data_IF_071376803233
#
_entry.id   IF_071376803233
#
_cell.length_a   1.000
_cell.length_b   1.000
_cell.length_c   1.000
_cell.angle_alpha   90.00
_cell.angle_beta   90.00
_cell.angle_gamma   90.00
#
_symmetry.space_group_name_H-M   'P 1'
#
loop_
_entity.id
_entity.type
_entity.pdbx_description
1 polymer ?
#
# COMPACT_ATOMS: atom_id res chain seq x y z
N UNK A 1 -3.63 -4.69 28.04
CA UNK A 1 -3.10 -4.79 27.54
C UNK A 1 -2.40 -6.07 26.53
N UNK A 2 -1.55 -6.37 27.26
CA UNK A 2 -0.77 -7.74 26.27
C UNK A 2 -1.42 -8.31 26.36
N UNK A 3 -2.83 -9.12 26.39
CA UNK A 3 -3.66 -10.03 25.88
C UNK A 3 -4.42 -9.61 24.28
N UNK A 4 -4.60 -8.70 24.19
CA UNK A 4 -5.02 -7.73 23.51
C UNK A 4 -3.73 -8.28 21.90
N UNK A 5 -2.27 -8.24 21.94
CA UNK A 5 -1.12 -7.90 21.18
C UNK A 5 -1.21 -9.40 21.20
N UNK A 6 -1.39 -10.28 21.96
CA UNK A 6 -1.38 -11.73 22.06
C UNK A 6 -2.48 -12.89 21.49
N UNK A 7 -3.69 -12.05 20.89
CA UNK A 7 -4.67 -12.71 20.53
C UNK A 7 -4.23 -13.27 19.33
N UNK A 8 -5.63 -14.17 18.73
CA UNK A 8 -5.69 -14.73 17.63
C UNK A 8 -4.51 -15.77 17.62
N UNK A 9 -3.44 -15.57 18.08
CA UNK A 9 -2.30 -16.47 17.98
C UNK A 9 -2.23 -18.35 18.36
N UNK A 10 -1.58 -19.38 17.33
CA UNK A 10 -1.61 -20.28 18.32
C UNK A 10 -0.52 -20.32 19.51
N UNK A 11 -0.52 -21.65 20.23
CA UNK A 11 0.36 -21.26 21.71
C UNK A 11 1.54 -21.60 21.87
N UNK A 12 1.95 -22.36 20.27
CA UNK A 12 2.91 -21.71 20.42
C UNK A 12 3.85 -20.22 19.80
N UNK A 13 3.10 -19.75 18.90
CA UNK A 13 3.40 -18.33 18.22
C UNK A 13 3.06 -17.06 19.62
N UNK A 14 1.73 -17.69 20.36
CA UNK A 14 2.08 -17.31 21.55
C UNK A 14 2.96 -16.62 22.65
N UNK A 15 3.66 -18.05 22.64
CA UNK A 15 4.72 -18.09 23.80
C UNK A 15 6.23 -17.22 22.99
N UNK A 16 5.93 -17.41 22.07
CA UNK A 16 7.59 -16.45 21.34
C UNK A 16 6.98 -15.52 21.42
N UNK A 17 5.78 -14.65 20.46
CA UNK A 17 5.42 -13.14 21.17
C UNK A 17 5.64 -12.91 22.24
N UNK A 18 5.12 -13.31 23.58
CA UNK A 18 5.34 -13.05 24.69
C UNK A 18 6.78 -12.65 25.45
N UNK A 19 7.61 -13.05 24.65
CA UNK A 19 9.07 -12.48 24.71
C UNK A 19 9.52 -11.49 24.73
N UNK A 20 8.87 -10.41 23.68
CA UNK A 20 8.81 -9.67 22.95
C UNK A 20 8.38 -8.69 23.94
N UNK A 21 7.63 -9.14 24.85
CA UNK A 21 6.52 -8.06 25.56
C UNK A 21 7.46 -7.79 27.28
N UNK A 22 7.48 -6.61 27.61
CA UNK A 22 8.36 -6.51 29.16
C UNK A 22 6.85 -5.55 29.83
N UNK A 23 6.43 -5.97 30.80
CA UNK A 23 5.67 -4.75 31.47
C UNK A 23 6.79 -4.34 32.60
N UNK A 24 6.89 -2.79 32.24
CA UNK A 24 7.77 -1.98 32.83
C UNK A 24 7.13 -1.49 33.58
N UNK A 25 7.73 -1.54 35.67
CA UNK A 25 7.48 -0.44 36.24
C UNK A 25 7.42 1.30 35.89
N UNK A 26 6.63 1.94 36.23
CA UNK A 26 7.08 3.45 36.60
C UNK A 26 7.12 4.13 37.43
N UNK A 27 8.16 4.87 37.69
CA UNK A 27 8.80 4.72 36.11
C UNK A 27 9.60 4.16 35.65
N UNK A 28 9.69 4.30 34.52
CA UNK A 28 10.67 2.93 33.47
C UNK A 28 12.45 2.84 33.89
N UNK A 29 12.46 1.66 34.14
CA UNK A 29 13.78 1.51 35.01
C UNK A 29 14.70 1.76 33.10
N UNK A 30 16.26 1.84 33.47
CA UNK A 30 17.06 2.28 32.65
C UNK A 30 17.17 1.33 31.35
N UNK A 31 16.09 0.30 31.18
CA UNK A 31 16.00 -0.76 30.49
C UNK A 31 15.50 0.49 29.26
N UNK A 32 16.22 -0.07 27.61
CA UNK A 32 15.84 0.36 26.75
C UNK A 32 14.65 -0.49 26.06
N UNK A 33 13.97 0.06 25.36
CA UNK A 33 13.15 -0.48 24.50
C UNK A 33 12.51 -0.05 23.56
N UNK A 34 12.41 -0.76 22.60
CA UNK A 34 12.20 -0.16 20.88
C UNK A 34 11.02 -0.03 21.03
N UNK A 35 10.06 -0.08 21.32
CA UNK A 35 8.45 0.68 21.52
C UNK A 35 7.67 0.66 22.93
N UNK A 36 7.64 1.34 23.32
CA UNK A 36 7.09 2.08 24.89
C UNK A 36 5.39 2.37 24.85
N UNK A 37 4.57 1.52 25.15
CA UNK A 37 2.95 1.43 25.12
C UNK A 37 2.36 1.95 26.46
N UNK A 38 1.82 2.71 26.82
CA UNK A 38 1.06 2.55 27.82
C UNK A 38 -0.39 3.11 28.12
N UNK A 39 -0.42 2.33 29.32
CA UNK A 39 -2.30 1.90 29.18
C UNK A 39 -3.11 3.28 29.56
N UNK A 40 -3.88 3.48 28.85
CA UNK A 40 -4.58 4.62 29.17
C UNK A 40 -5.29 5.10 30.67
N UNK A 41 -5.16 4.53 31.31
CA UNK A 41 -5.25 4.55 32.72
C UNK A 41 -4.28 5.25 33.69
N UNK A 42 -2.87 5.52 33.03
CA UNK A 42 -2.09 5.40 33.84
C UNK A 42 -1.17 7.14 33.10
N UNK A 43 -0.72 7.39 34.12
CA UNK A 43 0.62 9.07 33.60
C UNK A 43 1.14 8.70 32.53
N UNK A 44 1.19 9.67 31.48
CA UNK A 44 1.82 9.15 30.51
C UNK A 44 2.32 10.40 29.68
N UNK A 45 3.49 10.41 29.09
CA UNK A 45 4.29 11.81 28.09
C UNK A 45 3.06 12.18 26.80
N UNK A 46 2.83 13.12 26.43
CA UNK A 46 2.19 14.06 25.74
C UNK A 46 2.64 13.18 24.47
N UNK A 47 3.23 12.72 23.79
CA UNK A 47 3.59 11.82 22.59
C UNK A 47 3.28 10.45 23.14
N UNK A 48 2.94 9.98 24.03
CA UNK A 48 3.50 8.41 24.29
C UNK A 48 2.02 7.99 23.55
N UNK A 49 2.60 6.81 23.18
CA UNK A 49 1.54 5.31 22.61
C UNK A 49 0.81 4.88 23.23
N UNK A 50 -0.87 5.48 23.32
CA UNK A 50 -1.57 4.87 24.42
C UNK A 50 -2.32 4.10 24.16
N UNK A 51 -2.51 2.80 24.64
CA UNK A 51 -3.40 1.87 24.65
C UNK A 51 -5.17 2.35 25.48
N UNK A 52 -5.56 2.39 24.42
CA UNK A 52 -6.74 2.02 24.60
C UNK A 52 -7.79 0.80 24.40
N UNK A 53 -8.57 0.34 25.33
CA UNK A 53 -8.98 -0.92 24.79
C UNK A 53 -10.37 -0.72 24.02
N UNK A 54 -11.09 -0.01 24.36
CA UNK A 54 -12.01 0.05 23.39
C UNK A 54 -11.91 0.66 22.37
N UNK A 55 -10.59 1.36 21.95
CA UNK A 55 -10.35 1.99 20.73
C UNK A 55 -8.92 1.57 20.60
N UNK A 56 -8.70 0.34 20.30
CA UNK A 56 -7.25 -0.10 20.45
C UNK A 56 -6.75 0.45 19.06
N UNK A 57 -7.08 0.96 17.37
CA UNK A 57 -6.94 1.30 16.34
C UNK A 57 -5.83 1.97 16.22
N UNK A 58 -5.81 3.43 17.10
CA UNK A 58 -5.24 4.40 17.10
C UNK A 58 -3.55 3.92 17.33
N UNK A 59 -3.58 3.08 18.37
CA UNK A 59 -2.20 2.83 18.95
C UNK A 59 -1.44 2.10 18.16
N UNK A 60 -1.98 1.23 17.19
CA UNK A 60 -1.22 0.17 16.01
C UNK A 60 -0.72 0.83 14.79
N UNK A 61 -1.85 2.01 14.57
CA UNK A 61 -1.65 2.45 13.42
C UNK A 61 -0.73 4.14 13.69
N UNK A 62 -0.61 4.94 15.05
CA UNK A 62 0.36 5.18 15.37
C UNK A 62 1.76 5.33 15.45
N UNK A 63 2.02 3.55 16.53
CA UNK A 63 3.06 3.03 15.81
C UNK A 63 3.74 2.55 14.76
N UNK A 64 2.93 2.42 13.92
CA UNK A 64 3.31 1.57 12.48
C UNK A 64 3.64 3.30 11.78
N UNK A 65 3.13 4.43 12.42
CA UNK A 65 3.71 5.81 11.50
C UNK A 65 5.00 6.19 12.18
N UNK A 66 5.23 5.23 13.89
CA UNK A 66 6.20 6.38 14.00
C UNK A 66 7.15 5.55 14.04
N UNK A 67 7.38 4.34 13.95
CA UNK A 67 8.45 2.87 13.86
C UNK A 67 8.81 2.61 12.54
N UNK A 68 8.53 2.94 11.19
CA UNK A 68 8.43 2.25 9.80
C UNK A 68 9.48 1.13 9.83
N UNK A 69 10.41 1.13 10.43
CA UNK A 69 11.55 0.11 10.60
C UNK A 69 11.25 -1.12 11.32
N UNK A 70 9.99 -0.79 12.12
CA UNK A 70 9.94 -1.73 13.06
C UNK A 70 8.23 -2.78 12.44
N UNK A 71 8.06 -2.08 11.08
CA UNK A 71 6.40 -2.66 10.76
C UNK A 71 6.40 -4.10 10.43
N UNK A 72 7.41 -4.18 9.76
CA UNK A 72 7.52 -6.25 9.36
C UNK A 72 7.79 -7.04 10.33
N UNK A 73 8.76 -6.82 11.83
CA UNK A 73 8.65 -7.74 13.17
C UNK A 73 7.40 -7.30 13.52
N UNK A 74 6.78 -6.08 13.94
CA UNK A 74 5.35 -6.10 14.84
C UNK A 74 4.31 -6.80 13.71
N UNK A 75 4.28 -7.00 12.28
CA UNK A 75 3.21 -7.22 11.94
C UNK A 75 3.71 -9.03 11.92
N UNK A 76 4.99 -9.38 11.88
CA UNK A 76 5.04 -10.47 12.29
C UNK A 76 4.81 -11.29 13.39
N UNK A 77 5.16 -10.99 14.42
CA UNK A 77 4.71 -11.05 15.61
C UNK A 77 3.89 -10.83 16.38
N UNK A 78 3.32 -9.62 16.20
CA UNK A 78 1.66 -9.22 16.72
C UNK A 78 0.33 -9.24 15.82
N UNK A 79 -0.51 -10.42 15.84
CA UNK A 79 -1.25 -10.14 14.60
C UNK A 79 -2.14 -8.68 14.62
N UNK A 80 -2.48 -8.12 15.51
CA UNK A 80 -3.23 -6.87 15.26
C UNK A 80 -2.27 -6.09 14.43
N UNK A 81 -1.07 -6.08 14.25
CA UNK A 81 -0.14 -5.07 13.41
C UNK A 81 -0.34 -5.74 11.88
N UNK A 82 -1.03 -6.99 11.88
CA UNK A 82 -0.55 -7.41 10.47
C UNK A 82 -1.60 -6.76 9.19
N UNK A 83 -2.96 -6.80 9.74
CA UNK A 83 -3.49 -5.97 8.42
C UNK A 83 -3.25 -4.83 8.15
N UNK A 84 -3.22 -3.57 9.45
CA UNK A 84 -2.95 -2.36 9.32
C UNK A 84 -1.44 -2.04 8.31
N UNK A 85 -0.16 -3.01 8.88
CA UNK A 85 0.93 -2.67 7.96
C UNK A 85 0.37 -3.27 6.27
N UNK A 86 -0.06 -4.27 5.99
CA UNK A 86 -0.41 -5.09 4.91
C UNK A 86 -0.87 -3.56 4.09
N UNK A 87 -2.17 -3.31 4.52
CA UNK A 87 -3.01 -2.16 4.10
C UNK A 87 -2.36 -0.99 3.75
N UNK A 88 -1.06 -0.51 4.48
CA UNK A 88 -0.52 0.57 4.60
C UNK A 88 1.19 0.38 3.38
N UNK A 89 1.36 -1.14 3.41
CA UNK A 89 2.11 -1.19 2.14
C UNK A 89 1.88 -0.72 0.87
N UNK A 90 0.10 -1.54 1.30
CA UNK A 90 -0.14 -2.09 -0.47
C UNK A 90 -0.64 -0.33 -0.90
N UNK A 91 -1.35 0.65 0.17
CA UNK A 91 -2.14 1.53 -0.37
C UNK A 91 -0.65 3.02 -0.82
N UNK A 92 0.63 2.67 0.34
CA UNK A 92 1.57 3.40 -0.46
C UNK A 92 2.38 2.77 -1.87
N UNK A 93 2.44 1.02 -2.11
CA UNK A 93 2.97 1.06 -3.64
C UNK A 93 2.07 1.43 -4.36
N UNK A 94 0.57 1.36 -4.38
CA UNK A 94 -0.07 1.74 -5.40
C UNK A 94 -0.21 3.43 -5.91
N UNK A 95 -0.28 3.98 -4.38
CA UNK A 95 0.51 5.45 -4.78
C UNK A 95 1.38 5.97 -5.63
N UNK A 96 2.63 4.99 -5.36
CA UNK A 96 4.21 5.10 -6.17
C UNK A 96 3.90 4.61 -7.24
N UNK A 97 3.24 3.64 -7.75
CA UNK A 97 3.14 3.35 -8.86
C UNK A 97 2.10 4.36 -9.87
N UNK A 98 1.37 4.55 -9.35
CA UNK A 98 0.57 5.76 -10.00
C UNK A 98 0.82 7.27 -9.74
N UNK A 99 1.82 7.65 -9.11
CA UNK A 99 2.69 8.80 -9.25
C UNK A 99 3.84 8.22 -10.31
N UNK A 100 4.48 7.52 -10.66
CA UNK A 100 5.30 7.30 -11.46
C UNK A 100 4.64 7.16 -12.93
N UNK A 101 3.60 6.23 -13.21
CA UNK A 101 2.50 6.53 -14.52
C UNK A 101 1.96 7.73 -14.60
N UNK A 102 2.04 9.07 -13.64
CA UNK A 102 2.07 10.16 -14.50
C UNK A 102 2.85 10.96 -14.43
N UNK A 103 4.18 10.86 -14.20
CA UNK A 103 5.60 11.52 -13.92
C UNK A 103 5.64 11.00 -15.28
N UNK A 104 5.89 9.93 -15.41
CA UNK A 104 6.77 9.34 -16.88
C UNK A 104 6.11 9.89 -18.09
N UNK A 105 4.19 10.18 -18.12
CA UNK A 105 3.77 10.50 -19.00
C UNK A 105 3.62 12.28 -19.23
N UNK A 106 4.51 12.96 -18.46
CA UNK A 106 4.37 14.31 -18.21
C UNK A 106 6.05 14.47 -18.76
N UNK A 107 6.42 15.01 -19.80
CA UNK A 107 8.04 15.11 -19.83
C UNK A 107 8.32 16.30 -19.48
N UNK A 108 7.64 17.54 -19.09
CA UNK A 108 8.09 18.84 -18.50
C UNK A 108 7.93 18.62 -17.12
N UNK A 109 7.84 17.64 -16.26
CA UNK A 109 7.63 17.37 -14.63
C UNK A 109 8.38 16.54 -13.95
N UNK A 110 9.63 16.59 -14.56
CA UNK A 110 10.87 15.86 -14.13
C UNK A 110 11.80 17.46 -13.71
N UNK A 111 11.73 17.62 -12.16
CA UNK A 111 12.35 18.14 -11.34
C UNK A 111 14.16 17.45 -12.07
N UNK A 112 14.66 18.24 -12.83
CA UNK A 112 16.48 17.51 -12.55
C UNK A 112 16.64 16.08 -11.97
N UNK A 113 16.94 15.03 -13.13
CA UNK A 113 17.71 14.15 -13.27
C UNK A 113 18.24 13.72 -11.69
N UNK A 114 18.75 14.71 -11.17
CA UNK A 114 19.96 14.76 -10.15
C UNK A 114 19.01 14.02 -8.22
N UNK A 115 17.81 14.78 -8.67
CA UNK A 115 17.37 14.24 -7.11
C UNK A 115 16.82 12.87 -6.91
N UNK A 116 16.26 12.26 -7.91
CA UNK A 116 15.89 10.69 -7.35
C UNK A 116 17.25 9.56 -7.89
N UNK A 117 17.55 9.49 -6.90
CA UNK A 117 18.83 8.47 -6.33
C UNK A 117 18.42 7.31 -6.77
N UNK A 118 17.69 6.59 -7.27
CA UNK A 118 16.85 5.76 -8.20
C UNK A 118 16.58 5.62 -9.73
N UNK A 119 16.69 6.83 -10.12
CA UNK A 119 15.47 6.77 -11.42
C UNK A 119 16.79 6.77 -12.36
N UNK A 120 17.98 6.78 -12.36
CA UNK A 120 18.55 7.28 -13.58
C UNK A 120 19.54 6.23 -14.04
N UNK A 121 20.31 5.51 -12.82
CA UNK A 121 21.76 4.39 -12.97
C UNK A 121 21.62 3.26 -13.78
N UNK A 122 20.87 2.11 -13.51
CA UNK A 122 21.21 0.92 -14.56
C UNK A 122 19.59 0.26 -15.09
N UNK A 123 18.97 0.11 -14.65
CA UNK A 123 17.85 -0.48 -15.06
C UNK A 123 16.31 0.61 -15.09
N UNK A 124 15.58 0.21 -15.62
CA UNK A 124 15.14 -0.33 -17.22
C UNK A 124 13.77 0.50 -17.52
N UNK A 125 13.22 0.05 -18.76
CA UNK A 125 11.63 0.82 -18.98
C UNK A 125 10.51 1.07 -18.14
N UNK A 126 9.72 1.68 -18.38
CA UNK A 126 8.38 1.79 -17.42
C UNK A 126 8.40 0.63 -16.57
N UNK A 127 8.38 -0.46 -17.14
CA UNK A 127 8.50 -2.29 -16.87
C UNK A 127 8.94 -2.32 -15.37
N UNK A 128 10.08 -2.12 -15.61
CA UNK A 128 11.34 -2.93 -14.47
C UNK A 128 10.71 -1.94 -13.26
N UNK A 129 10.20 -1.09 -12.94
CA UNK A 129 10.08 0.11 -12.33
C UNK A 129 8.91 -0.27 -11.34
N UNK A 130 7.61 -0.18 -12.23
CA UNK A 130 6.47 -0.69 -11.48
C UNK A 130 6.58 -2.35 -11.25
N UNK A 131 7.37 -3.07 -11.63
CA UNK A 131 7.51 -4.55 -11.12
C UNK A 131 8.32 -4.40 -10.04
N UNK A 132 9.27 -3.84 -9.78
CA UNK A 132 10.30 -3.75 -8.47
C UNK A 132 9.40 -3.58 -7.73
N UNK A 133 8.43 -2.39 -7.27
CA UNK A 133 7.96 -1.89 -6.34
C UNK A 133 6.71 -2.90 -6.27
N UNK A 134 6.20 -3.78 -6.82
CA UNK A 134 5.17 -4.79 -6.79
C UNK A 134 5.57 -6.19 -6.00
N UNK A 135 7.09 -6.45 -6.47
CA UNK A 135 7.72 -7.30 -5.79
C UNK A 135 8.21 -6.94 -4.60
N UNK A 136 8.64 -5.74 -4.02
CA UNK A 136 8.98 -5.43 -2.86
C UNK A 136 7.82 -5.66 -2.33
N UNK A 137 6.96 -4.77 -2.33
CA UNK A 137 5.31 -4.95 -1.82
C UNK A 137 4.88 -6.63 -1.35
N UNK A 138 5.25 -7.64 -2.40
CA UNK A 138 5.07 -9.03 -2.33
C UNK A 138 5.66 -9.33 -1.18
N UNK A 139 7.27 -9.34 -1.38
CA UNK A 139 8.53 -9.52 -0.18
C UNK A 139 7.19 -9.22 1.54
N UNK A 140 6.92 -7.78 1.36
CA UNK A 140 6.72 -7.15 2.64
C UNK A 140 6.15 -8.10 3.31
N UNK A 141 4.50 -8.36 2.38
CA UNK A 141 3.53 -8.63 2.87
C UNK A 141 3.62 -10.38 3.23
N UNK A 142 4.51 -11.11 2.21
CA UNK A 142 5.01 -12.13 2.65
C UNK A 142 5.37 -12.25 4.26
N UNK A 143 6.48 -11.05 4.04
CA UNK A 143 7.20 -10.97 5.64
C UNK A 143 6.58 -10.66 6.87
N UNK A 144 5.50 -10.36 6.97
CA UNK A 144 4.07 -9.67 7.76
C UNK A 144 3.04 -11.06 8.02
N UNK A 145 3.20 -11.81 6.97
CA UNK A 145 2.69 -13.05 7.39
C UNK A 145 3.40 -14.15 7.64
N UNK A 146 4.31 -14.22 8.13
CA UNK A 146 5.59 -15.05 8.48
C UNK A 146 5.86 -16.53 8.23
N UNK A 147 5.78 -16.41 6.51
CA UNK A 147 6.64 -16.77 5.63
C UNK A 147 7.77 -16.56 5.50
N UNK A 148 8.22 -17.58 5.07
CA UNK A 148 9.73 -17.05 4.44
C UNK A 148 10.08 -16.47 2.76
N UNK A 149 11.21 -15.67 3.18
CA UNK A 149 11.10 -14.43 2.30
C UNK A 149 12.42 -14.91 1.79
N UNK A 150 12.41 -14.68 0.45
CA UNK A 150 13.97 -15.49 -0.99
C UNK A 150 13.09 -15.32 -1.87
N UNK A 151 13.96 -14.88 -3.11
CA UNK A 151 13.94 -15.51 -4.52
C UNK A 151 13.18 -16.64 -5.04
N UNK A 152 14.05 -17.68 -4.08
CA UNK A 152 13.60 -19.35 -4.32
C UNK A 152 12.05 -19.59 -3.66
N UNK A 153 12.13 -18.88 -2.51
CA UNK A 153 11.18 -19.56 -1.56
C UNK A 153 9.52 -18.91 -1.95
N UNK A 154 9.99 -17.46 -2.79
CA UNK A 154 8.27 -17.28 -3.13
C UNK A 154 8.39 -16.79 -5.21
N UNK A 155 9.12 -18.13 -5.31
CA UNK A 155 9.20 -18.16 -7.07
C UNK A 155 7.94 -17.58 -8.18
N UNK A 156 6.74 -18.95 -7.48
CA UNK A 156 5.42 -18.48 -7.84
C UNK A 156 4.75 -17.46 -7.33
N UNK A 157 5.27 -16.71 -6.24
CA UNK A 157 3.99 -15.62 -5.63
C UNK A 157 5.15 -14.24 -7.22
N UNK A 158 6.43 -14.18 -6.82
CA UNK A 158 7.24 -13.53 -7.84
C UNK A 158 6.38 -13.24 -9.25
N UNK A 159 6.24 -14.55 -9.82
CA UNK A 159 6.06 -15.16 -11.34
C UNK A 159 4.61 -14.26 -11.29
N UNK A 160 3.75 -15.02 -10.44
CA UNK A 160 2.13 -14.53 -10.31
C UNK A 160 2.04 -12.50 -10.58
N UNK A 161 3.11 -12.40 -9.72
CA UNK A 161 3.19 -10.81 -9.78
C UNK A 161 3.90 -10.04 -11.05
N UNK A 162 4.64 -10.73 -11.66
CA UNK A 162 5.08 -10.54 -13.32
C UNK A 162 3.98 -10.53 -13.84
N UNK A 163 3.58 -11.89 -13.95
CA UNK A 163 2.28 -11.94 -14.89
C UNK A 163 1.36 -11.42 -15.07
N UNK A 164 0.89 -10.68 -13.58
CA UNK A 164 -0.12 -9.88 -13.40
C UNK A 164 0.40 -8.45 -14.13
N UNK A 165 1.58 -7.89 -13.42
CA UNK A 165 2.35 -6.78 -14.04
C UNK A 165 1.93 -6.97 -15.85
N UNK A 166 2.14 -7.73 -16.57
CA UNK A 166 1.88 -8.01 -17.92
C UNK A 166 0.35 -7.58 -18.10
N UNK A 167 -0.15 -8.47 -17.69
CA UNK A 167 -1.70 -8.71 -17.65
C UNK A 167 -2.39 -7.10 -17.34
N UNK A 168 -1.98 -6.56 -16.35
CA UNK A 168 -2.76 -4.46 -16.19
C UNK A 168 -2.03 -3.72 -17.55
N UNK A 169 -0.64 -4.34 -17.79
CA UNK A 169 -0.36 -3.50 -18.64
C UNK A 169 -1.30 -3.12 -20.10
N UNK A 170 -1.49 -4.85 -20.53
CA UNK A 170 -2.30 -4.63 -21.74
C UNK A 170 -3.71 -4.03 -21.44
N UNK A 171 -4.33 -4.24 -20.49
CA UNK A 171 -5.53 -2.97 -20.02
C UNK A 171 -5.54 -1.96 -19.91
N UNK A 172 -4.41 -1.45 -19.34
CA UNK A 172 -3.88 0.01 -19.46
C UNK A 172 -3.71 0.76 -20.96
N UNK A 173 -2.89 -0.61 -21.68
CA UNK A 173 -2.93 0.16 -23.60
C UNK A 173 -4.39 -0.25 -24.06
N UNK A 174 -5.45 -1.22 -23.97
CA UNK A 174 -6.16 -1.06 -24.56
C UNK A 174 -7.06 0.07 -23.44
N UNK A 175 -7.10 0.66 -22.74
CA UNK A 175 -8.30 1.83 -22.31
C UNK A 175 -7.32 2.82 -22.59
N UNK A 176 -6.37 3.30 -23.03
CA UNK A 176 -5.33 4.68 -23.58
C UNK A 176 -6.20 4.52 -25.25
N UNK A 177 -5.80 3.01 -25.82
CA UNK A 177 -6.90 3.25 -27.54
C UNK A 177 -8.50 3.28 -27.51
N UNK A 178 -9.45 3.79 -26.15
CA UNK A 178 -10.52 3.78 -26.08
C UNK A 178 -11.13 4.87 -25.81
N UNK A 179 -10.18 5.54 -25.00
CA UNK A 179 -10.56 6.75 -24.51
C UNK A 179 -9.97 8.03 -25.27
N UNK A 180 -11.00 8.61 -25.71
CA UNK A 180 -10.60 10.16 -26.63
C UNK A 180 -10.15 11.33 -25.89
N UNK A 181 -9.31 11.57 -26.86
CA UNK A 181 -8.83 13.02 -26.24
C UNK A 181 -8.07 13.13 -24.47
N UNK A 182 -7.31 12.65 -24.79
CA UNK A 182 -5.69 13.04 -23.46
C UNK A 182 -6.95 12.50 -22.20
N UNK A 183 -7.73 12.06 -21.98
CA UNK A 183 -8.37 10.87 -20.32
C UNK A 183 -7.63 10.28 -20.32
N UNK A 184 -7.06 9.54 -21.34
CA UNK A 184 -5.63 8.34 -21.53
C UNK A 184 -5.36 8.53 -20.06
N UNK A 185 -4.54 9.67 -19.55
CA UNK A 185 -3.54 9.69 -18.46
C UNK A 185 -3.67 9.12 -16.93
N UNK A 186 -5.38 9.96 -16.65
CA UNK A 186 -5.99 9.45 -15.14
C UNK A 186 -6.35 8.41 -15.46
N UNK A 187 -7.05 7.53 -16.26
CA UNK A 187 -7.53 6.10 -16.54
C UNK A 187 -5.90 5.58 -16.40
N UNK A 188 -4.67 5.58 -17.09
CA UNK A 188 -3.28 5.00 -16.90
C UNK A 188 -3.45 4.46 -15.74
N UNK A 189 -3.26 5.89 -15.00
CA UNK A 189 -2.74 5.85 -13.86
C UNK A 189 -3.69 5.26 -13.00
N UNK A 190 -5.03 5.20 -13.10
CA UNK A 190 -6.06 4.51 -12.06
C UNK A 190 -6.16 2.87 -11.95
N UNK A 191 -5.26 2.05 -13.75
CA UNK A 191 -4.91 0.97 -13.82
C UNK A 191 -4.19 0.68 -12.96
N UNK A 192 -3.20 1.40 -12.87
CA UNK A 192 -1.91 1.31 -12.31
C UNK A 192 -2.25 1.09 -10.71
N UNK A 193 -2.95 2.10 -10.22
CA UNK A 193 -3.59 2.16 -8.98
C UNK A 193 -4.22 0.99 -8.47
N UNK A 194 -5.33 -0.01 -9.11
CA UNK A 194 -5.73 -0.71 -9.50
C UNK A 194 -5.85 -2.02 -9.20
N UNK A 195 -4.55 -2.56 -10.38
CA UNK A 195 -3.64 -3.55 -10.54
C UNK A 195 -3.02 -3.82 -9.50
N UNK A 196 -2.37 -2.85 -8.94
CA UNK A 196 -0.98 -3.12 -7.74
C UNK A 196 -2.44 -3.25 -6.77
N UNK A 197 -3.45 -2.48 -6.59
CA UNK A 197 -3.90 -2.67 -4.98
C UNK A 197 -4.62 -3.87 -5.02
N UNK A 198 -5.36 -4.71 -6.08
CA UNK A 198 -6.03 -5.84 -5.92
C UNK A 198 -5.04 -7.02 -5.83
N UNK A 199 -3.32 -6.89 -6.73
CA UNK A 199 -2.26 -7.74 -6.43
C UNK A 199 -2.52 -8.38 -5.21
N UNK A 200 -2.04 -6.92 -4.30
CA UNK A 200 -1.35 -7.37 -2.78
C UNK A 200 -2.49 -7.34 -2.17
N UNK A 201 -4.05 -7.42 -2.41
CA UNK A 201 -5.24 -8.08 -1.64
C UNK A 201 -5.52 -9.35 -1.90
N UNK A 202 -4.70 -10.02 -3.09
CA UNK A 202 -4.79 -11.13 -3.24
C UNK A 202 -3.94 -11.82 -2.90
N UNK A 203 -2.83 -11.43 -2.42
CA UNK A 203 -1.42 -12.17 -1.96
C UNK A 203 -1.84 -12.42 -0.08
N UNK A 204 -2.37 -10.89 0.46
CA UNK A 204 -2.92 -11.00 2.12
C UNK A 204 -3.78 -12.32 2.29
N UNK A 205 -4.73 -12.23 1.10
CA UNK A 205 -6.16 -13.27 0.95
C UNK A 205 -5.24 -14.38 0.95
N UNK A 206 -4.36 -14.87 0.04
CA UNK A 206 -4.00 -15.80 -0.11
C UNK A 206 -3.04 -16.41 1.20
N UNK A 207 -2.38 -15.47 1.86
CA UNK A 207 -1.71 -15.90 2.54
C UNK A 207 -2.17 -16.17 4.35
N UNK A 208 -3.77 -15.47 4.75
CA UNK A 208 -4.76 -15.46 5.43
C UNK A 208 -5.38 -16.65 5.52
N UNK A 209 -5.64 -17.21 4.13
CA UNK A 209 -6.66 -18.22 3.46
C UNK A 209 -6.43 -19.14 3.53
N UNK A 210 -5.15 -19.16 2.37
CA UNK A 210 -4.56 -19.91 1.91
C UNK A 210 -5.51 -20.78 0.54
N UNK A 211 -6.33 -19.41 0.11
CA UNK A 211 -6.84 -19.37 -1.62
C UNK A 211 -6.80 -18.28 -1.95
N UNK A 212 -7.14 -18.37 -3.42
CA UNK A 212 -6.87 -16.83 -4.07
C UNK A 212 -8.28 -16.26 -4.43
N UNK A 213 -8.29 -15.29 -4.56
CA UNK A 213 -9.76 -14.52 -4.54
C UNK A 213 -10.56 -15.36 -6.03
N UNK A 214 -12.20 -15.72 -6.20
CA UNK A 214 -12.75 -16.13 -7.47
C UNK A 214 -12.75 -14.93 -7.95
N UNK A 215 -12.97 -14.99 -9.72
CA UNK A 215 -12.71 -14.38 -10.45
C UNK A 215 -13.88 -13.14 -10.32
N UNK A 216 -15.02 -13.46 -9.93
CA UNK A 216 -16.22 -12.31 -9.52
C UNK A 216 -15.62 -11.28 -8.16
N UNK A 217 -14.98 -12.07 -7.24
CA UNK A 217 -14.70 -11.20 -6.28
C UNK A 217 -13.37 -10.51 -7.05
N UNK A 218 -12.50 -10.62 -7.53
CA UNK A 218 -11.39 -9.91 -8.06
C UNK A 218 -11.61 -8.41 -9.21
N UNK A 219 -12.62 -8.88 -9.70
CA UNK A 219 -13.60 -8.17 -10.94
C UNK A 219 -14.45 -6.86 -9.69
N UNK A 220 -14.95 -7.40 -8.89
CA UNK A 220 -15.40 -6.60 -7.54
C UNK A 220 -14.21 -5.49 -7.25
N UNK A 221 -13.01 -6.16 -6.63
CA UNK A 221 -12.03 -5.72 -5.89
C UNK A 221 -11.41 -4.53 -7.13
N UNK A 222 -10.99 -5.32 -8.27
CA UNK A 222 -10.42 -3.90 -9.37
C UNK A 222 -11.86 -2.74 -9.79
N UNK A 223 -12.91 -3.34 -9.60
CA UNK A 223 -13.88 -2.06 -9.88
C UNK A 223 -13.51 -0.80 -8.69
N UNK A 224 -13.89 -1.63 -7.75
CA UNK A 224 -13.54 -0.65 -6.58
C UNK A 224 -12.25 0.41 -6.72
N UNK A 225 -10.60 -0.79 -6.65
CA UNK A 225 -9.66 0.22 -6.39
C UNK A 225 -9.33 0.58 -7.93
N UNK A 226 -10.13 0.84 -8.89
CA UNK A 226 -10.03 1.83 -9.71
C UNK A 226 -10.98 2.87 -9.46
N UNK A 227 -12.12 3.01 -9.15
CA UNK A 227 -12.65 4.01 -8.69
C UNK A 227 -11.65 4.97 -7.52
N UNK A 228 -11.57 4.36 -6.56
CA UNK A 228 -10.39 4.93 -5.53
C UNK A 228 -8.94 5.48 -6.66
N UNK A 229 -8.21 4.67 -7.75
CA UNK A 229 -7.06 4.99 -8.18
C UNK A 229 -7.29 6.68 -9.08
N UNK A 230 -8.52 6.84 -9.93
CA UNK A 230 -8.83 7.66 -10.33
C UNK A 230 -9.00 8.61 -9.17
N UNK A 231 -9.72 8.82 -8.30
CA UNK A 231 -9.32 9.94 -7.35
C UNK A 231 -8.45 10.19 -6.97
N UNK A 232 -7.07 9.39 -6.00
CA UNK A 232 -5.57 9.34 -6.05
C UNK A 232 -5.27 10.29 -7.22
N UNK A 233 -5.02 9.50 -8.68
CA UNK A 233 -4.53 10.03 -9.90
C UNK A 233 -5.12 11.69 -9.87
N UNK A 234 -6.19 11.97 -9.66
CA UNK A 234 -6.57 13.29 -9.92
C UNK A 234 -5.85 14.16 -8.87
N UNK A 235 -5.83 13.64 -7.61
CA UNK A 235 -5.15 14.26 -6.48
C UNK A 235 -3.78 14.76 -6.73
N UNK A 236 -2.83 13.82 -7.44
CA UNK A 236 -1.28 14.04 -7.61
C UNK A 236 -1.28 14.29 -8.56
N UNK A 237 -2.06 14.58 -9.55
CA UNK A 237 -2.19 15.67 -10.98
C UNK A 237 -2.43 16.97 -10.80
N UNK A 238 -3.48 17.37 -9.88
CA UNK A 238 -3.83 18.66 -9.11
C UNK A 238 -2.35 19.37 -8.25
N UNK A 239 -1.57 18.52 -7.80
CA UNK A 239 -0.60 18.87 -7.22
C UNK A 239 0.78 19.21 -8.23
N UNK A 240 0.43 18.23 -8.90
CA UNK A 240 1.94 18.25 -9.89
C UNK A 240 1.72 19.30 -10.47
N UNK A 241 0.23 19.34 -11.67
CA UNK A 241 0.34 20.02 -12.84
C UNK A 241 -1.20 20.62 -12.66
N UNK A 242 -1.22 21.61 -11.62
CA UNK A 242 -3.02 22.21 -11.56
C UNK A 242 -3.77 22.73 -13.19
N UNK A 243 -2.77 22.95 -13.69
CA UNK A 243 -3.12 23.43 -14.71
C UNK A 243 -3.91 22.59 -15.86
N UNK A 244 -3.00 21.23 -16.25
CA UNK A 244 -3.82 19.95 -16.91
C UNK A 244 -5.19 19.35 -15.56
N UNK A 245 -5.38 19.81 -14.40
CA UNK A 245 -6.04 19.08 -13.90
C UNK A 245 -7.22 20.17 -14.14
N UNK A 246 -7.08 21.21 -14.02
CA UNK A 246 -8.21 22.60 -14.13
C UNK A 246 -8.70 21.89 -15.86
N UNK A 247 -8.25 21.34 -16.74
CA UNK A 247 -8.44 21.43 -18.27
C UNK A 247 -9.10 19.75 -18.17
N UNK A 248 -8.92 18.94 -17.36
CA UNK A 248 -9.51 17.45 -17.23
C UNK A 248 -10.80 17.75 -16.33
N UNK A 249 -10.81 19.04 -15.68
CA UNK A 249 -12.19 18.89 -14.56
C UNK A 249 -13.07 19.77 -15.79
N UNK A 250 -12.43 20.88 -16.15
CA UNK A 250 -13.54 21.72 -17.27
C UNK A 250 -14.51 20.87 -18.41
N UNK A 251 -13.11 19.63 -18.69
CA UNK A 251 -13.98 19.10 -19.87
C UNK A 251 -14.99 17.79 -19.48
N UNK A 252 -14.86 17.51 -18.20
CA UNK A 252 -15.80 16.40 -17.50
C UNK A 252 -16.79 17.35 -17.38
N UNK A 253 -16.94 18.75 -17.00
CA UNK A 253 -18.72 18.89 -17.03
C UNK A 253 -19.27 19.72 -18.62
N UNK A 254 -17.87 19.46 -19.40
CA UNK A 254 -18.99 19.42 -20.91
C UNK A 254 -19.34 18.37 -21.56
N UNK A 255 -18.82 16.85 -20.90
CA UNK A 255 -19.58 15.87 -21.46
C UNK A 255 -20.91 16.00 -20.78
N UNK A 256 -20.60 16.15 -19.12
CA UNK A 256 -21.78 15.58 -18.50
C UNK A 256 -22.99 16.87 -19.14
N UNK A 257 -23.33 17.34 -19.56
CA UNK A 257 -24.10 18.60 -20.13
C UNK A 257 -24.88 17.69 -21.29
N UNK A 258 -26.27 17.64 -20.64
CA UNK A 258 -26.89 17.69 -21.23
C UNK A 258 -27.24 18.42 -22.66
N UNK A 259 -26.91 17.67 -24.15
CA UNK A 259 -26.89 18.23 -24.96
C UNK A 259 -28.28 18.71 -25.19
N UNK A 260 -28.33 20.20 -25.79
CA UNK A 260 -29.53 20.82 -25.43
C UNK A 260 -29.84 20.72 -27.37
N UNK A 261 -30.94 19.68 -27.10
CA UNK A 261 -31.47 19.76 -28.62
C UNK A 261 -31.75 21.33 -29.16
N UNK A 262 -31.15 21.61 -30.33
CA UNK A 262 -31.59 23.04 -30.80
C UNK A 262 -32.75 22.11 -32.28
#
# INVERSE_FOLDING_TARGET
MEGFFLRDLSPARRRQSALLLTRAPIPVLAQQYDVAVYDAGVASPEDALVFHPDRPRPVIEKTLARYPDLGVPLAKSFLPFRRPFVERVISKTSRENTLFCITTALPDVIPSVIELPWAVAEFASDTAFLTMNQVRMAFLIAAASDREVGYLEQKSEIATVIGSAFGWRALARQLVGKVPFGGGLLAKAAVAYAGTKVLGLSLDHYYSIGFTYTREERDRLYADAFRQGKKVAARILSYLRPDLAARYAAKQRSINLPVSSA
#
